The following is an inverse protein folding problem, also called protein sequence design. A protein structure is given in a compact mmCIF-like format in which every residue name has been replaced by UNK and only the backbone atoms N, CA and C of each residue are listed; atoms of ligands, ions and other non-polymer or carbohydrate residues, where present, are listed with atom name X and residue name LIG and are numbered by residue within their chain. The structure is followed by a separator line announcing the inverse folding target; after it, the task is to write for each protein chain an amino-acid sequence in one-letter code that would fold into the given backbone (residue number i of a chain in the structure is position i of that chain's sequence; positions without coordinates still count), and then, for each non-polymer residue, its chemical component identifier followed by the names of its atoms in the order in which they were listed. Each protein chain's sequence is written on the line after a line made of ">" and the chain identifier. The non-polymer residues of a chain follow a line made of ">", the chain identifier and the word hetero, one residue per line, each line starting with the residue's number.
data_IF_874955385204
#
_entry.id   IF_874955385204
#
_cell.length_a   1.000
_cell.length_b   1.000
_cell.length_c   1.000
_cell.angle_alpha   90.00
_cell.angle_beta   90.00
_cell.angle_gamma   90.00
#
_symmetry.space_group_name_H-M   'P 1'
#
loop_
_entity.id
_entity.type
_entity.pdbx_description
1 polymer ?
#
# COMPACT_ATOMS: atom_id res chain seq x y z
N UNK A 1 2.51 8.94 -7.52
CA UNK A 1 1.22 9.04 -6.41
C UNK A 1 1.17 10.32 -6.12
N UNK A 2 0.39 11.05 -6.18
CA UNK A 2 -0.29 12.18 -5.45
C UNK A 2 -1.42 12.25 -4.56
N UNK A 3 -1.15 12.02 -3.66
CA UNK A 3 -2.16 11.78 -2.19
C UNK A 3 -3.33 13.00 -2.15
N UNK A 4 -4.40 12.68 -2.98
CA UNK A 4 -5.34 13.45 -3.01
C UNK A 4 -6.62 12.95 -2.41
N UNK A 5 -7.40 13.83 -2.07
CA UNK A 5 -9.15 13.62 -0.60
C UNK A 5 -9.30 13.19 -1.48
N UNK A 6 -9.59 13.26 -2.95
CA UNK A 6 -10.72 12.64 -4.11
C UNK A 6 -10.24 11.54 -4.31
N UNK A 7 -9.14 11.16 -4.47
CA UNK A 7 -9.00 9.22 -4.59
C UNK A 7 -9.46 8.51 -3.77
N UNK A 8 -10.17 8.10 -4.88
CA UNK A 8 -10.98 6.78 -3.88
C UNK A 8 -9.84 5.61 -3.76
N UNK A 9 -8.92 5.15 -4.31
CA UNK A 9 -8.02 4.13 -4.48
C UNK A 9 -6.58 4.66 -3.05
N UNK A 10 -6.70 6.32 -2.80
CA UNK A 10 -6.04 6.38 -2.11
C UNK A 10 -6.85 6.56 -0.33
N UNK A 11 -8.54 6.71 -0.32
CA UNK A 11 -9.33 6.49 0.76
C UNK A 11 -9.35 4.84 1.13
N UNK A 12 -9.11 3.83 -0.09
CA UNK A 12 -9.07 2.40 0.35
C UNK A 12 -7.89 1.99 0.83
N UNK A 13 -6.94 2.44 -0.01
CA UNK A 13 -5.81 1.96 1.24
C UNK A 13 -5.46 2.70 2.40
N UNK A 14 -6.13 3.51 3.07
CA UNK A 14 -6.00 4.51 3.89
C UNK A 14 -7.41 3.34 4.80
N UNK A 15 -7.88 3.10 4.42
CA UNK A 15 -9.18 1.69 5.30
C UNK A 15 -8.49 0.43 5.09
N UNK A 16 -7.11 0.52 5.05
CA UNK A 16 -6.29 -1.15 5.43
C UNK A 16 -5.78 -1.12 6.78
N UNK A 17 -5.85 -2.17 7.44
CA UNK A 17 -5.73 -2.12 8.99
C UNK A 17 -4.50 -2.89 9.00
N UNK A 18 -3.89 -1.99 9.91
CA UNK A 18 -2.57 -2.34 10.55
C UNK A 18 -2.44 -2.56 12.06
N UNK A 19 -1.58 -3.77 12.72
CA UNK A 19 -1.48 -4.16 13.94
C UNK A 19 -0.68 -2.69 14.99
N UNK A 20 -1.29 -2.82 15.79
CA UNK A 20 -0.50 -1.46 16.39
C UNK A 20 -1.24 -2.16 17.88
N UNK A 21 0.00 -1.53 19.05
CA UNK A 21 0.00 -1.77 19.94
C UNK A 21 -0.36 -0.69 20.81
N UNK A 22 -1.41 -0.32 21.96
CA UNK A 22 -1.63 0.99 22.86
C UNK A 22 -0.59 0.71 23.73
N UNK A 23 0.28 2.26 24.09
CA UNK A 23 1.21 2.68 25.42
C UNK A 23 0.58 2.87 26.61
N UNK A 24 -0.59 3.70 26.20
CA UNK A 24 -1.75 3.22 27.61
C UNK A 24 -2.76 3.10 27.39
N UNK A 25 -3.26 3.34 28.84
CA UNK A 25 -4.42 2.72 28.84
C UNK A 25 -5.35 3.97 28.69
N UNK A 26 -6.21 4.00 27.56
CA UNK A 26 -7.22 5.04 27.86
C UNK A 26 -9.11 4.77 27.65
N UNK A 27 -9.35 5.25 28.89
CA UNK A 27 -10.90 5.26 28.91
C UNK A 27 -12.01 5.13 28.04
N UNK A 28 -12.99 4.99 27.55
CA UNK A 28 -14.14 4.67 26.93
C UNK A 28 -13.72 4.37 25.59
N UNK A 29 -12.32 3.85 25.17
CA UNK A 29 -12.06 3.17 23.88
C UNK A 29 -12.55 1.73 23.67
N UNK A 30 -13.05 1.20 24.26
CA UNK A 30 -13.05 -0.18 24.74
C UNK A 30 -13.95 -0.89 23.70
N UNK A 31 -14.40 -0.25 22.79
CA UNK A 31 -15.75 0.06 21.64
C UNK A 31 -14.23 -0.55 20.57
N UNK A 32 -13.19 -0.31 20.21
CA UNK A 32 -12.30 -1.16 19.29
C UNK A 32 -11.80 -2.17 19.30
N UNK A 33 -12.48 -2.82 20.49
CA UNK A 33 -12.05 -4.54 20.94
C UNK A 33 -13.18 -5.00 21.11
N UNK A 34 -14.27 -4.54 20.78
CA UNK A 34 -16.11 -4.90 21.20
C UNK A 34 -16.60 -4.85 22.30
N UNK A 35 -15.80 -4.24 22.88
CA UNK A 35 -16.09 -3.66 24.68
C UNK A 35 -16.61 -2.60 25.01
N UNK A 36 -18.19 -2.47 24.90
CA UNK A 36 -18.37 -1.06 24.46
C UNK A 36 -18.33 -0.41 26.25
N UNK A 37 -17.55 0.84 26.52
CA UNK A 37 -17.88 1.27 27.80
C UNK A 37 -16.65 0.79 28.78
N UNK A 38 -15.57 -0.40 28.23
CA UNK A 38 -14.57 -0.12 28.84
C UNK A 38 -13.21 0.44 28.61
N UNK A 39 -11.92 0.79 29.18
CA UNK A 39 -10.86 1.26 28.75
C UNK A 39 -10.32 0.59 27.99
N UNK A 40 -9.31 0.71 27.02
CA UNK A 40 -8.32 -0.13 26.69
C UNK A 40 -6.78 -0.07 27.39
N UNK A 41 -6.64 -1.08 27.72
CA UNK A 41 -5.28 -1.46 28.57
C UNK A 41 -3.97 -1.13 28.11
N UNK A 42 -3.19 -0.63 28.09
CA UNK A 42 -1.69 -0.64 28.23
C UNK A 42 -1.24 -1.61 27.29
N UNK A 43 -0.25 -2.10 26.65
CA UNK A 43 -0.13 -3.17 25.20
C UNK A 43 -0.73 -3.97 25.00
N UNK A 44 -2.33 -3.62 24.93
CA UNK A 44 -3.26 -3.79 24.08
C UNK A 44 -2.64 -3.92 22.49
N UNK A 45 -2.82 -5.25 21.90
CA UNK A 45 -2.53 -5.33 20.07
C UNK A 45 -4.17 -4.98 19.98
N UNK A 46 -4.06 -4.08 18.52
CA UNK A 46 -5.09 -4.38 17.93
C UNK A 46 -4.75 -3.83 16.79
N UNK A 47 -6.12 -4.24 15.63
CA UNK A 47 -5.85 -3.79 14.61
C UNK A 47 -6.30 -2.34 13.76
N UNK A 48 -6.32 -1.40 13.49
CA UNK A 48 -6.53 -0.11 13.49
C UNK A 48 -6.29 0.18 11.96
N UNK A 49 -7.22 0.88 11.16
CA UNK A 49 -7.34 1.38 9.63
C UNK A 49 -6.03 2.43 9.87
N UNK A 50 -5.21 2.47 8.86
CA UNK A 50 -4.55 3.42 8.15
C UNK A 50 -4.42 4.88 8.88
N UNK A 51 -5.84 5.12 7.98
CA UNK A 51 -5.93 6.54 8.30
C UNK A 51 -6.29 7.23 9.98
N UNK A 52 -6.60 6.46 10.98
CA UNK A 52 -6.25 6.04 12.10
C UNK A 52 -4.92 5.74 12.87
N UNK A 53 -4.65 4.74 13.03
CA UNK A 53 -3.02 4.89 13.34
C UNK A 53 -2.23 5.46 13.33
N UNK A 54 -2.30 5.79 12.08
CA UNK A 54 -0.77 6.90 11.33
C UNK A 54 -1.05 8.27 12.15
N UNK A 55 -2.22 9.09 12.73
CA UNK A 55 -2.29 9.79 13.59
C UNK A 55 -2.19 9.71 14.92
N UNK A 56 -2.83 8.87 15.68
CA UNK A 56 -2.05 8.24 16.88
C UNK A 56 -0.70 7.75 16.93
N UNK A 57 -0.09 7.12 15.70
CA UNK A 57 1.38 7.33 15.88
C UNK A 57 2.24 8.56 15.87
N UNK A 58 2.13 9.49 15.61
CA UNK A 58 2.34 10.71 15.36
C UNK A 58 2.28 11.54 16.28
N UNK A 59 1.50 12.05 16.51
CA UNK A 59 0.55 12.84 17.96
C UNK A 59 1.59 12.08 19.15
N UNK A 60 1.96 12.80 20.04
CA UNK A 60 3.01 13.17 21.30
C UNK A 60 1.29 13.00 22.72
N UNK A 61 1.56 12.80 23.55
CA UNK A 61 0.70 12.21 24.66
C UNK A 61 1.10 13.68 25.23
N UNK A 62 1.96 14.13 25.76
CA UNK A 62 2.87 15.22 26.38
C UNK A 62 4.00 16.03 25.34
N UNK A 63 4.27 17.35 25.73
CA UNK A 63 5.04 18.42 24.85
C UNK A 63 6.30 17.60 25.47
N UNK A 64 6.34 17.17 26.63
CA UNK A 64 7.93 17.13 27.07
C UNK A 64 8.02 15.64 27.10
N UNK A 65 7.38 14.85 26.93
CA UNK A 65 7.79 13.17 27.33
C UNK A 65 7.88 12.32 26.12
N UNK A 66 7.67 13.15 24.60
CA UNK A 66 7.77 11.85 23.29
C UNK A 66 6.93 10.64 23.10
N UNK A 67 6.00 10.04 24.61
CA UNK A 67 5.64 8.92 24.61
C UNK A 67 4.31 9.19 23.41
N UNK A 68 4.37 8.69 22.45
CA UNK A 68 3.25 8.44 21.16
C UNK A 68 1.97 7.78 22.00
N UNK A 69 0.49 8.05 21.48
CA UNK A 69 -0.56 7.02 21.74
C UNK A 69 -0.02 5.53 21.74
N UNK A 70 0.56 5.16 19.97
CA UNK A 70 0.24 4.08 19.41
C UNK A 70 1.98 3.48 19.39
N UNK A 71 1.95 2.30 19.22
CA UNK A 71 3.26 2.11 18.49
C UNK A 71 2.79 1.02 17.14
N UNK A 72 3.40 1.37 16.02
CA UNK A 72 2.67 0.69 14.63
C UNK A 72 3.89 -0.70 14.51
N UNK A 73 3.39 -1.81 14.77
CA UNK A 73 4.23 -2.91 14.15
C UNK A 73 4.45 -3.19 12.93
N UNK A 74 5.40 -3.32 12.49
CA UNK A 74 6.04 -3.93 10.87
C UNK A 74 4.99 -4.83 9.81
N UNK A 75 3.93 -3.78 9.10
CA UNK A 75 2.89 -4.89 8.32
C UNK A 75 3.47 -5.89 7.40
N UNK A 76 2.71 -6.69 7.69
CA UNK A 76 3.19 -7.95 6.54
C UNK A 76 3.93 -7.65 5.43
N UNK A 77 3.37 -6.75 4.53
CA UNK A 77 4.08 -5.70 3.44
C UNK A 77 5.28 -5.65 3.31
N UNK A 78 6.11 -5.13 4.77
CA UNK A 78 7.21 -4.58 4.63
C UNK A 78 8.16 -5.86 5.63
N UNK A 79 7.80 -7.04 5.44
CA UNK A 79 8.62 -8.32 6.21
C UNK A 79 9.67 -8.73 5.76
N UNK A 80 10.98 -8.91 5.83
CA UNK A 80 12.15 -8.66 5.02
C UNK A 80 12.04 -10.10 4.25
N UNK A 81 11.20 -10.89 4.15
CA UNK A 81 10.84 -12.06 3.67
C UNK A 81 10.48 -11.28 1.85
N UNK A 82 9.44 -10.57 2.05
CA UNK A 82 8.94 -9.82 1.06
C UNK A 82 9.80 -8.59 0.37
N UNK A 83 10.64 -7.70 0.93
CA UNK A 83 11.83 -7.15 0.47
C UNK A 83 12.58 -7.36 -0.05
N UNK A 84 12.98 -8.78 0.74
CA UNK A 84 14.16 -9.59 -0.50
C UNK A 84 13.64 -10.53 -1.75
N UNK A 85 12.71 -11.11 -1.82
CA UNK A 85 11.79 -11.39 -2.68
C UNK A 85 11.42 -10.27 -4.12
N UNK A 86 11.15 -9.44 -3.30
CA UNK A 86 11.03 -8.08 -4.42
C UNK A 86 12.17 -7.50 -4.69
N UNK A 87 13.88 -7.58 -4.30
CA UNK A 87 15.36 -7.60 -4.40
C UNK A 87 15.24 -8.68 -5.28
N UNK A 88 15.05 -9.82 -5.28
CA UNK A 88 15.80 -11.04 -6.15
C UNK A 88 14.85 -11.03 -7.26
N UNK A 89 13.69 -11.20 -7.66
CA UNK A 89 13.09 -10.89 -8.44
C UNK A 89 11.37 -10.62 -8.31
N UNK A 90 11.39 -9.14 -8.80
CA UNK A 90 10.07 -8.20 -9.09
C UNK A 90 8.83 -8.80 -10.09
N UNK A 91 9.17 -9.16 -10.78
CA UNK A 91 8.17 -10.03 -11.83
C UNK A 91 7.11 -11.18 -10.74
N UNK A 92 8.20 -11.69 -10.24
CA UNK A 92 7.51 -13.22 -9.73
C UNK A 92 6.89 -13.01 -8.14
N UNK A 93 6.63 -11.78 -7.81
CA UNK A 93 6.54 -11.66 -6.38
C UNK A 93 4.65 -10.98 -7.42
N UNK A 94 3.43 -11.45 -6.27
CA UNK A 94 2.26 -11.44 -6.12
C UNK A 94 2.09 -9.81 -5.52
N UNK A 95 1.64 -8.90 -5.45
CA UNK A 95 1.93 -7.27 -4.73
C UNK A 95 0.01 -7.54 -4.46
N UNK A 96 -0.63 -8.05 -5.59
CA UNK A 96 -2.14 -7.70 -5.03
C UNK A 96 -2.74 -8.33 -3.95
N UNK A 97 -1.82 -9.87 -3.83
CA UNK A 97 -2.19 -10.91 -2.79
C UNK A 97 -1.70 -10.43 -1.81
N UNK A 98 -0.39 -9.68 -1.51
CA UNK A 98 -0.27 -8.90 0.15
C UNK A 98 -1.05 -7.56 -0.19
N UNK A 99 -1.14 -6.60 -0.49
CA UNK A 99 -2.10 -5.50 -0.74
C UNK A 99 -2.80 -5.59 -2.39
N UNK A 100 -4.04 -4.73 -2.29
CA UNK A 100 -4.14 -4.78 -3.61
C UNK A 100 -3.95 -2.77 -3.62
N UNK A 101 -3.55 -2.32 -2.91
CA UNK A 101 -2.92 -1.46 -2.61
C UNK A 101 -1.65 -0.70 -2.24
N UNK A 102 -0.69 -1.86 -2.66
CA UNK A 102 0.60 -2.19 -2.18
C UNK A 102 1.76 -0.80 -1.74
N UNK A 103 1.39 0.15 -3.59
CA UNK A 103 2.31 1.18 -3.22
C UNK A 103 1.80 2.21 -2.72
N UNK A 104 0.58 2.72 -2.43
CA UNK A 104 -0.22 3.31 -2.19
C UNK A 104 0.30 3.46 -0.41
N UNK A 105 0.44 2.44 0.30
CA UNK A 105 0.35 1.81 1.56
C UNK A 105 1.97 2.17 1.75
N UNK A 106 2.67 2.25 0.61
CA UNK A 106 4.59 1.69 1.09
C UNK A 106 4.86 3.60 1.14
N UNK A 107 3.83 4.06 -0.11
CA UNK A 107 4.43 5.38 0.30
C UNK A 107 4.22 6.22 1.89
N UNK A 108 2.51 6.07 1.83
CA UNK A 108 2.18 6.54 3.36
C UNK A 108 3.30 5.90 4.33
N UNK A 109 3.76 4.43 4.39
CA UNK A 109 4.49 4.08 5.83
C UNK A 109 5.85 4.42 5.36
N UNK A 110 6.49 4.92 4.46
CA UNK A 110 7.93 5.59 3.81
C UNK A 110 7.71 6.80 4.40
N UNK A 111 6.87 7.75 4.13
CA UNK A 111 6.66 8.94 4.55
C UNK A 111 6.56 9.09 6.45
N UNK A 112 6.24 7.90 7.09
CA UNK A 112 6.00 8.11 8.26
C UNK A 112 7.66 7.76 9.15
N UNK A 113 7.74 6.65 8.59
CA UNK A 113 9.37 6.44 8.88
C UNK A 113 10.59 6.84 8.63
N UNK A 114 10.82 7.61 7.38
CA UNK A 114 11.49 8.57 6.37
C UNK A 114 12.48 7.01 5.84
N UNK A 115 11.96 6.24 5.92
CA UNK A 115 12.28 4.81 4.74
C UNK A 115 13.09 4.96 3.80
N UNK A 116 14.00 5.71 3.49
CA UNK A 116 14.61 6.00 1.95
C UNK A 116 14.91 4.89 1.82
N UNK A 117 15.46 3.48 2.25
CA UNK A 117 16.13 1.78 1.40
C UNK A 117 14.84 1.48 1.13
N UNK A 118 13.26 1.55 1.69
CA UNK A 118 12.28 0.80 1.27
C UNK A 118 11.95 0.89 0.15
N UNK A 119 11.19 2.38 0.28
CA UNK A 119 11.82 3.20 -1.18
C UNK A 119 12.04 2.95 -2.51
N UNK A 120 13.41 3.34 -2.26
CA UNK A 120 14.26 2.97 -3.62
C UNK A 120 14.33 1.09 -3.67
N UNK A 121 13.99 0.16 -2.58
CA UNK A 121 13.88 -0.95 -3.34
C UNK A 121 12.41 -1.48 -3.99
N UNK A 122 11.61 -0.66 -3.63
CA UNK A 122 10.36 -0.62 -4.08
C UNK A 122 10.16 0.32 -5.22
N UNK A 123 10.75 1.50 -5.72
CA UNK A 123 11.11 2.08 -7.27
C UNK A 123 11.61 1.47 -8.04
N UNK A 124 12.42 0.24 -7.40
CA UNK A 124 13.16 -0.12 -8.29
C UNK A 124 12.26 -1.63 -9.07
N UNK A 125 11.56 -1.98 -8.34
CA UNK A 125 10.48 -2.92 -8.29
C UNK A 125 9.35 -2.65 -9.57
N UNK A 126 9.00 -1.35 -9.23
CA UNK A 126 8.06 -0.76 -10.03
C UNK A 126 8.57 -0.64 -11.83
N UNK A 127 9.82 0.33 -11.34
CA UNK A 127 11.03 -0.07 -12.24
C UNK A 127 10.77 -1.21 -13.89
N UNK A 128 11.04 -2.23 -12.91
CA UNK A 128 11.41 -3.17 -13.70
C UNK A 128 9.87 -3.97 -14.32
N UNK A 129 9.03 -3.93 -13.34
CA UNK A 129 7.22 -4.15 -13.56
C UNK A 129 6.49 -3.39 -14.66
N UNK A 130 6.94 -1.63 -14.61
CA UNK A 130 6.33 -1.28 -15.87
C UNK A 130 6.75 -1.58 -16.83
N UNK A 131 8.35 -2.03 -17.52
CA UNK A 131 8.64 -2.75 -18.82
C UNK A 131 7.71 -3.59 -19.21
N UNK A 132 7.45 -4.46 -18.32
CA UNK A 132 6.64 -5.96 -18.68
C UNK A 132 5.27 -5.52 -18.81
N UNK A 133 4.44 -4.45 -17.94
CA UNK A 133 3.36 -3.99 -17.78
C UNK A 133 3.54 -3.14 -19.62
N UNK A 134 4.22 -2.62 -20.06
CA UNK A 134 4.35 -2.46 -21.66
C UNK A 134 4.12 -3.24 -22.36
N UNK A 135 5.11 -4.31 -22.22
CA UNK A 135 5.35 -5.11 -22.90
C UNK A 135 3.86 -6.21 -23.30
N UNK A 136 3.17 -6.52 -22.48
CA UNK A 136 1.96 -6.57 -22.41
C UNK A 136 0.72 -5.92 -23.47
N UNK A 137 0.59 -4.56 -23.05
CA UNK A 137 -0.09 -3.33 -23.55
C UNK A 137 -0.19 -3.38 -24.58
N UNK A 138 1.30 -3.37 -24.98
CA UNK A 138 1.42 -3.63 -26.91
C UNK A 138 0.94 -4.78 -28.01
N UNK A 139 0.74 -6.25 -26.64
CA UNK A 139 0.79 -7.94 -27.30
C UNK A 139 -0.36 -7.84 -27.27
N UNK A 140 -1.31 -7.64 -27.99
CA UNK A 140 -2.99 -8.51 -27.78
C UNK A 140 -2.78 -9.94 -27.33
N UNK A 141 -2.19 -10.62 -27.90
CA UNK A 141 -2.18 -12.28 -28.14
C UNK A 141 -1.21 -12.28 -26.70
N UNK A 142 -0.55 -12.02 -26.42
CA UNK A 142 -0.09 -12.25 -25.16
C UNK A 142 -0.65 -11.68 -23.22
N UNK A 143 -1.79 -11.19 -23.72
CA UNK A 143 -2.79 -10.89 -22.60
C UNK A 143 -3.61 -12.06 -22.45
N UNK A 144 -4.00 -13.30 -23.14
CA UNK A 144 -4.98 -14.10 -23.27
C UNK A 144 -4.12 -15.31 -22.29
N UNK A 145 -4.37 -15.19 -20.78
CA UNK A 145 -3.67 -15.73 -20.09
C UNK A 145 -2.34 -16.25 -19.18
N UNK A 146 -2.18 -14.86 -19.04
CA UNK A 146 -0.92 -14.25 -18.55
C UNK A 146 -1.46 -14.04 -16.55
N UNK A 147 -0.77 -14.92 -15.83
CA UNK A 147 -0.27 -15.12 -14.25
C UNK A 147 -0.66 -13.89 -13.84
N UNK A 148 0.80 -13.31 -14.86
CA UNK A 148 1.21 -11.88 -14.26
C UNK A 148 0.12 -10.87 -13.94
N UNK A 149 -0.53 -10.48 -14.98
CA UNK A 149 -1.95 -9.80 -14.48
C UNK A 149 -2.72 -9.33 -13.68
N UNK A 150 -2.49 -10.69 -12.96
CA UNK A 150 -3.60 -10.92 -11.96
C UNK A 150 -3.00 -10.55 -10.74
N UNK A 151 -1.42 -10.12 -10.54
CA UNK A 151 -0.58 -10.26 -9.52
C UNK A 151 -0.11 -8.58 -9.87
N UNK A 152 -1.00 -7.59 -10.43
CA UNK A 152 -0.49 -6.14 -10.44
C UNK A 152 -1.63 -5.03 -9.73
N UNK A 153 -1.21 -4.72 -9.11
CA UNK A 153 -1.51 -3.38 -7.73
C UNK A 153 -2.56 -2.46 -9.01
N UNK A 154 -3.65 -2.20 -7.84
CA UNK A 154 -4.58 -1.01 -8.30
C UNK A 154 -3.65 -0.60 -9.46
N UNK A 155 -2.92 0.46 -9.06
CA UNK A 155 -1.75 1.48 -9.39
C UNK A 155 -1.56 1.01 -10.69
N UNK A 156 -1.00 -0.36 -11.27
CA UNK A 156 -0.02 -1.20 -11.84
C UNK A 156 -1.41 -1.22 -13.01
N UNK A 157 -2.69 -1.86 -12.56
CA UNK A 157 -3.49 -1.75 -13.23
C UNK A 157 -4.64 -0.97 -13.97
N UNK A 158 -4.31 0.26 -13.19
CA UNK A 158 -4.58 2.02 -13.70
C UNK A 158 -3.66 1.99 -15.26
N UNK A 159 -2.01 2.04 -14.84
CA UNK A 159 -1.24 1.93 -15.63
C UNK A 159 -1.51 1.37 -17.02
N UNK A 160 -2.00 -0.46 -16.88
CA UNK A 160 -1.72 -1.51 -17.61
C UNK A 160 -3.00 -0.88 -18.92
N UNK A 161 -4.30 -0.76 -18.18
CA UNK A 161 -5.43 0.06 -18.71
C UNK A 161 -5.47 0.93 -20.02
N UNK A 162 -4.46 2.40 -18.70
CA UNK A 162 -4.28 3.64 -19.59
C UNK A 162 -3.48 3.47 -21.33
N UNK A 163 -2.13 2.83 -20.97
CA UNK A 163 -1.10 1.98 -21.54
C UNK A 163 -1.97 1.31 -23.05
N UNK A 164 -2.57 0.72 -22.62
CA UNK A 164 -3.22 -0.94 -23.59
C UNK A 164 -4.34 0.57 -24.53
N UNK A 165 -5.20 1.27 -24.09
CA UNK A 165 -6.09 2.17 -24.67
C UNK A 165 -5.59 3.53 -25.48
N UNK A 166 -4.42 3.70 -25.16
CA UNK A 166 -3.58 4.53 -25.31
C UNK A 166 -3.32 3.67 -26.87
N UNK A 167 -2.40 2.67 -27.05
CA UNK A 167 -1.81 1.82 -27.73
C UNK A 167 -2.93 1.56 -29.02
N UNK A 168 -3.99 1.01 -28.85
CA UNK A 168 -5.30 0.75 -29.63
C UNK A 168 -5.71 2.07 -30.06
N UNK A 169 -5.66 3.17 -29.48
CA UNK A 169 -6.52 4.19 -30.21
C UNK A 169 -5.32 4.80 -31.12
N UNK A 170 -4.27 5.01 -31.00
CA UNK A 170 -3.27 4.81 -31.68
C UNK A 170 -3.40 4.15 -32.91
N UNK A 171 -3.20 2.63 -32.38
CA UNK A 171 -3.53 1.84 -33.79
C UNK A 171 -4.70 2.28 -34.88
N UNK A 172 -5.72 2.57 -34.27
CA UNK A 172 -7.14 2.94 -34.38
C UNK A 172 -6.82 3.73 -35.71
N UNK A 173 -6.18 5.08 -35.11
CA UNK A 173 -6.08 6.33 -35.71
C UNK A 173 -5.24 5.84 -37.25
N UNK A 174 -3.93 5.33 -37.34
CA UNK A 174 -3.85 4.70 -38.18
C UNK A 174 -4.29 4.48 -39.24
N UNK A 175 -5.14 3.76 -38.95
CA UNK A 175 -5.88 2.97 -40.07
C UNK A 175 -6.85 3.78 -40.42
N UNK A 176 -7.44 4.76 -39.94
CA UNK A 176 -8.22 5.94 -40.48
C UNK A 176 -7.18 6.69 -41.62
N UNK A 177 -7.50 6.53 -43.24
CA UNK A 177 -7.30 6.97 -44.00
C UNK A 177 -8.36 8.70 -43.99
#
# INVERSE_FOLDING_TARGET
>A
MTTDYYDLDDILADSEKLTCKFNITVPGLGYLEGNPGKPIHEDTKLELPHWLSGILATVAIDEDSNINFLDLADPDIIKEKVINAIKTDPLAVDLHKLTPYYYSLILKWGNLYTDKTLIANVMNCLKARSLEIYNFSNNANKTLNNEFLYTLDEFERALFKSTSDSNKSMRKWLKTK
#
